data_IF_539944411663
#
_entry.id   IF_539944411663
#
_cell.length_a   1.000
_cell.length_b   1.000
_cell.length_c   1.000
_cell.angle_alpha   90.00
_cell.angle_beta   90.00
_cell.angle_gamma   90.00
#
_symmetry.space_group_name_H-M   'P 1'
#
loop_
_entity.id
_entity.type
_entity.pdbx_description
1 polymer ?
#
# COMPACT_ATOMS: atom_id res chain seq x y z
N UNK A 1 -5.15 1.14 1.91
CA UNK A 1 -4.27 0.23 3.37
C UNK A 1 -3.25 -0.41 2.63
N UNK A 2 -3.30 -1.28 2.00
CA UNK A 2 -1.87 -2.26 1.65
C UNK A 2 -1.12 -1.37 0.90
N UNK A 3 -1.24 -0.49 0.12
CA UNK A 3 -0.72 0.49 -0.57
C UNK A 3 0.36 1.66 0.35
N UNK A 4 -0.51 1.86 1.67
CA UNK A 4 0.10 2.66 2.41
C UNK A 4 0.76 1.89 3.44
N UNK A 5 0.29 0.71 3.77
CA UNK A 5 1.47 -0.62 4.39
C UNK A 5 2.80 -0.71 3.79
N UNK A 6 2.50 -1.02 2.65
CA UNK A 6 3.89 -0.98 2.09
C UNK A 6 4.69 0.20 2.07
N UNK A 7 3.93 1.27 1.53
CA UNK A 7 4.89 3.03 1.67
C UNK A 7 5.39 2.54 2.89
N UNK A 8 5.02 2.38 4.24
CA UNK A 8 5.40 2.69 5.32
C UNK A 8 6.86 2.01 5.33
N UNK A 9 7.24 0.53 5.40
CA UNK A 9 7.62 -0.63 5.26
C UNK A 9 9.22 -0.10 4.37
N UNK A 10 8.69 -0.28 3.42
CA UNK A 10 9.34 0.23 2.14
C UNK A 10 10.45 1.57 2.89
N UNK A 11 9.24 2.76 3.35
CA UNK A 11 9.89 4.29 4.08
C UNK A 11 11.00 3.78 5.39
N UNK A 12 10.29 2.77 6.95
CA UNK A 12 11.24 2.37 7.43
C UNK A 12 12.70 1.53 6.44
N UNK A 13 12.86 0.48 6.34
CA UNK A 13 13.16 -0.03 5.25
C UNK A 13 14.80 0.91 4.58
N UNK A 14 13.99 2.33 3.81
CA UNK A 14 15.29 3.30 3.15
C UNK A 14 15.90 3.70 4.25
N UNK A 15 14.92 3.81 5.22
CA UNK A 15 15.77 5.03 6.21
C UNK A 15 16.81 3.98 7.38
N UNK A 16 16.35 2.48 7.46
CA UNK A 16 17.80 1.95 8.10
C UNK A 16 18.49 1.33 7.31
N UNK A 17 18.59 1.00 5.92
CA UNK A 17 19.26 0.76 4.96
C UNK A 17 20.42 1.61 4.09
N UNK A 18 20.04 2.75 4.31
CA UNK A 18 20.61 3.95 4.29
C UNK A 18 22.43 4.12 4.60
N UNK A 19 22.68 3.71 5.74
CA UNK A 19 23.13 3.67 6.43
C UNK A 19 24.16 1.93 6.27
N UNK A 20 24.99 1.84 5.64
CA UNK A 20 25.58 0.62 5.40
C UNK A 20 25.71 -0.40 6.30
N UNK A 21 25.51 -1.37 6.84
CA UNK A 21 25.13 -2.78 7.44
C UNK A 21 24.06 -2.50 7.93
N UNK A 22 22.61 -2.44 8.19
CA UNK A 22 21.45 -2.17 9.16
C UNK A 22 20.79 -3.16 8.17
N UNK A 23 20.15 -4.58 8.29
CA UNK A 23 19.45 -5.39 8.29
C UNK A 23 18.19 -5.22 8.75
N UNK A 24 17.46 -4.98 7.96
CA UNK A 24 15.70 -4.22 7.85
C UNK A 24 14.70 -5.33 7.56
N UNK A 25 13.92 -6.31 7.82
CA UNK A 25 13.02 -6.86 7.51
C UNK A 25 11.70 -6.37 7.90
N UNK A 26 10.86 -5.53 7.74
CA UNK A 26 9.68 -5.27 8.53
C UNK A 26 8.42 -5.59 7.19
N UNK A 27 7.13 -6.09 8.68
CA UNK A 27 5.89 -6.22 8.44
C UNK A 27 4.99 -4.84 9.03
N UNK A 28 4.29 -4.39 8.25
CA UNK A 28 3.43 -3.10 8.43
C UNK A 28 1.84 -3.65 8.09
N UNK A 29 1.05 -3.34 9.34
CA UNK A 29 -0.50 -3.69 9.06
C UNK A 29 -1.22 -2.72 9.77
N UNK A 30 -2.29 -2.12 9.15
CA UNK A 30 -3.37 -0.60 9.17
C UNK A 30 -4.22 -0.78 9.24
N UNK A 31 -5.11 -0.60 9.89
CA UNK A 31 -6.90 -0.27 10.52
C UNK A 31 -6.63 0.14 11.20
N UNK A 32 -8.29 0.74 10.72
CA UNK A 32 -8.46 2.06 11.56
C UNK A 32 -7.25 3.37 11.46
N UNK A 33 -7.37 3.51 12.96
CA UNK A 33 -6.34 4.22 13.75
C UNK A 33 -5.14 3.70 13.94
N UNK A 34 -4.90 2.60 13.78
CA UNK A 34 -4.10 1.60 14.15
C UNK A 34 -2.97 1.28 13.30
N UNK A 35 -1.76 1.00 13.74
CA UNK A 35 -0.44 1.07 12.70
C UNK A 35 0.42 0.08 13.30
N UNK A 36 0.13 -1.04 12.97
CA UNK A 36 1.47 -2.37 14.02
C UNK A 36 2.36 -2.60 12.74
N UNK A 37 3.42 -1.86 13.55
CA UNK A 37 5.21 -2.48 12.63
C UNK A 37 5.75 -4.07 13.72
N UNK A 38 5.65 -4.72 12.88
CA UNK A 38 6.63 -6.22 13.42
C UNK A 38 7.96 -6.27 12.81
N UNK A 39 8.83 -6.97 12.90
CA UNK A 39 9.88 -8.14 12.04
C UNK A 39 11.31 -7.31 13.22
N UNK A 40 12.42 -7.38 11.79
CA UNK A 40 14.00 -7.06 12.88
C UNK A 40 14.36 -5.66 12.07
N UNK A 41 14.70 -4.77 13.33
CA UNK A 41 15.51 -3.37 12.86
C UNK A 41 17.30 -3.94 13.60
N UNK A 42 17.91 -3.92 12.63
CA UNK A 42 19.36 -3.53 13.55
C UNK A 42 19.82 -1.77 13.16
N UNK A 43 20.53 -2.09 14.57
CA UNK A 43 20.83 -0.58 14.86
C UNK A 43 22.49 -0.68 15.09
N UNK A 44 23.70 0.09 15.34
CA UNK A 44 25.03 0.26 15.47
C UNK A 44 24.55 0.51 17.09
N UNK A 45 25.54 0.05 17.95
CA UNK A 45 25.88 0.09 19.28
C UNK A 45 26.79 1.80 19.20
N UNK A 46 26.30 2.49 20.40
CA UNK A 46 25.27 2.10 21.31
C UNK A 46 23.94 2.79 20.72
N UNK A 47 23.07 2.36 21.01
CA UNK A 47 21.77 3.02 20.53
C UNK A 47 20.92 3.23 21.52
N UNK A 48 19.71 3.93 21.61
CA UNK A 48 18.80 4.42 22.47
C UNK A 48 17.71 3.69 22.23
N UNK A 49 17.06 2.39 22.33
CA UNK A 49 15.77 1.91 21.77
C UNK A 49 14.50 3.01 22.00
N UNK A 50 14.40 3.57 22.50
CA UNK A 50 13.08 4.40 22.71
C UNK A 50 13.29 5.74 21.40
N UNK A 51 14.65 6.02 21.31
CA UNK A 51 14.75 7.01 19.97
C UNK A 51 14.65 6.21 18.89
N UNK A 52 14.80 5.18 18.76
CA UNK A 52 14.51 4.14 17.45
C UNK A 52 13.37 3.94 17.22
N UNK A 53 12.44 3.55 18.51
CA UNK A 53 10.94 3.35 18.32
C UNK A 53 10.21 4.61 17.68
N UNK A 54 10.69 5.65 18.50
CA UNK A 54 10.08 7.20 18.24
C UNK A 54 10.33 7.78 16.90
N UNK A 55 11.66 7.13 16.11
CA UNK A 55 11.66 7.13 14.27
C UNK A 55 11.14 6.47 13.75
N UNK A 56 10.84 5.33 14.02
CA UNK A 56 9.63 4.87 13.29
C UNK A 56 8.35 5.19 13.40
N UNK A 57 8.02 5.39 14.83
CA UNK A 57 6.37 5.86 14.56
C UNK A 57 6.36 7.32 14.30
N UNK A 58 7.55 8.50 13.60
CA UNK A 58 7.71 9.62 13.36
C UNK A 58 7.84 9.13 11.85
N UNK A 59 8.23 7.93 11.04
CA UNK A 59 8.03 7.50 9.74
C UNK A 59 7.00 7.55 9.33
N UNK A 60 5.81 6.57 10.23
CA UNK A 60 4.60 6.18 9.75
C UNK A 60 3.68 7.54 10.14
N UNK A 61 3.66 8.59 10.90
CA UNK A 61 2.51 9.80 10.72
C UNK A 61 2.86 10.37 9.61
N UNK A 62 4.24 10.53 9.14
CA UNK A 62 4.72 11.33 7.71
C UNK A 62 4.34 10.64 6.97
N UNK A 63 4.32 9.33 6.37
CA UNK A 63 3.67 8.41 5.50
C UNK A 63 2.30 8.85 5.40
N UNK A 64 1.60 8.74 6.93
CA UNK A 64 0.08 9.29 6.63
C UNK A 64 -0.51 10.72 5.86
N UNK A 65 0.01 11.48 6.51
CA UNK A 65 0.71 13.02 5.77
C UNK A 65 0.37 12.67 4.44
N UNK A 66 1.11 12.04 4.20
CA UNK A 66 1.91 12.35 2.33
C UNK A 66 0.78 11.52 1.62
N UNK A 67 -0.06 10.33 2.35
CA UNK A 67 -0.59 9.93 1.82
C UNK A 67 -2.45 11.00 1.87
N UNK A 68 -2.03 11.68 2.32
CA UNK A 68 -3.15 12.89 2.53
C UNK A 68 -3.87 12.77 3.31
N UNK A 69 -3.79 11.96 4.38
CA UNK A 69 -4.51 11.72 6.04
C UNK A 69 -4.37 13.42 6.60
N UNK A 70 -5.23 13.81 7.54
CA UNK A 70 -4.96 14.81 8.20
C UNK A 70 -6.26 15.41 9.20
N UNK A 71 -6.55 16.38 9.76
CA UNK A 71 -7.85 16.42 10.29
C UNK A 71 -9.11 16.51 9.17
N UNK A 72 -9.14 16.93 7.54
CA UNK A 72 -9.79 16.56 6.40
C UNK A 72 -10.48 15.27 6.61
N UNK A 73 -9.44 14.68 6.29
CA UNK A 73 -9.46 12.62 6.52
C UNK A 73 -8.74 12.34 6.92
N UNK A 74 -9.47 11.83 8.42
CA UNK A 74 -8.92 10.78 9.39
C UNK A 74 -8.85 9.83 8.65
N UNK A 75 -7.74 8.57 9.78
CA UNK A 75 -7.12 9.15 11.23
C UNK A 75 -6.35 10.49 11.07
N UNK A 76 -5.67 11.21 11.63
CA UNK A 76 -5.16 12.30 11.45
C UNK A 76 -3.80 11.59 12.24
N UNK A 77 -2.31 12.16 11.61
CA UNK A 77 -1.30 11.77 11.59
C UNK A 77 -0.94 11.44 13.68
N UNK A 78 -1.49 12.45 13.73
CA UNK A 78 -1.27 12.46 15.46
C UNK A 78 -1.83 11.67 16.43
N UNK A 79 -3.17 11.30 15.58
CA UNK A 79 -3.75 10.27 16.33
C UNK A 79 -4.07 9.03 15.81
N UNK A 80 -2.93 8.33 15.84
CA UNK A 80 -2.61 7.05 15.35
C UNK A 80 -2.01 6.52 16.73
N UNK A 81 -2.47 5.39 16.72
CA UNK A 81 -1.95 4.17 17.85
C UNK A 81 -1.16 3.57 17.29
N UNK A 82 -0.02 3.85 17.12
CA UNK A 82 1.06 3.17 16.54
C UNK A 82 1.74 2.17 17.76
N UNK A 83 1.80 0.74 17.31
CA UNK A 83 2.40 -0.63 17.63
C UNK A 83 3.45 -0.55 17.21
N UNK A 84 4.94 -0.75 17.73
CA UNK A 84 6.18 -1.01 17.61
C UNK A 84 5.94 -2.31 18.18
N UNK A 85 6.27 -3.24 17.46
CA UNK A 85 6.75 -4.78 18.31
C UNK A 85 7.77 -5.68 17.39
N UNK A 86 8.23 -4.63 16.87
CA UNK A 86 9.72 -5.26 15.99
C UNK A 86 10.80 -4.93 16.78
N UNK A 87 11.68 -6.13 16.68
CA UNK A 87 12.73 -6.31 17.84
C UNK A 87 14.20 -5.80 16.77
N UNK A 88 14.17 -4.32 17.82
CA UNK A 88 15.33 -3.38 17.20
C UNK A 88 16.61 -3.66 18.20
N UNK A 89 17.71 -4.36 17.67
CA UNK A 89 19.14 -4.28 18.64
C UNK A 89 19.95 -4.37 17.59
N UNK A 90 21.15 -4.36 17.99
CA UNK A 90 22.59 -4.41 17.49
C UNK A 90 22.25 -5.78 16.92
N UNK A 91 23.53 -5.98 15.22
CA UNK A 91 23.98 -6.71 14.59
C UNK A 91 24.23 -8.18 15.74
N UNK A 92 23.99 -9.01 15.50
CA UNK A 92 24.56 -10.85 16.14
C UNK A 92 25.15 -11.16 15.46
N UNK A 93 26.29 -11.73 16.17
CA UNK A 93 27.69 -13.09 15.21
C UNK A 93 26.30 -13.86 14.93
N UNK A 94 26.71 -14.31 13.51
CA UNK A 94 26.45 -14.90 12.33
C UNK A 94 25.04 -14.37 11.70
N UNK A 95 24.43 -12.94 12.25
CA UNK A 95 23.06 -12.60 11.70
C UNK A 95 22.91 -12.31 10.12
N UNK A 96 24.21 -11.98 9.69
CA UNK A 96 24.70 -11.14 8.20
C UNK A 96 24.65 -12.43 7.54
N UNK A 97 25.57 -13.65 7.89
CA UNK A 97 24.99 -14.74 6.85
C UNK A 97 24.27 -15.38 6.45
N UNK A 98 23.05 -15.27 7.63
CA UNK A 98 22.28 -15.92 7.80
C UNK A 98 21.13 -15.35 6.40
N UNK A 99 21.34 -13.56 6.84
CA UNK A 99 19.80 -13.03 6.25
C UNK A 99 21.02 -12.88 4.71
N UNK A 100 21.74 -13.31 4.04
CA UNK A 100 22.45 -13.44 2.65
C UNK A 100 21.86 -13.95 1.78
N UNK A 101 21.55 -15.39 2.71
CA UNK A 101 20.57 -16.37 2.12
C UNK A 101 19.42 -16.48 2.28
N UNK A 102 18.45 -16.12 3.20
CA UNK A 102 17.12 -15.94 3.61
C UNK A 102 16.90 -16.15 4.71
N UNK A 103 16.39 -15.80 5.53
CA UNK A 103 16.21 -15.95 7.16
C UNK A 103 14.58 -16.72 7.36
N UNK A 104 13.63 -16.31 6.14
CA UNK A 104 11.92 -17.15 6.67
C UNK A 104 11.84 -17.40 5.17
N UNK A 105 10.96 -18.02 5.15
CA UNK A 105 9.88 -18.41 3.96
C UNK A 105 9.61 -17.41 3.07
N UNK A 106 9.88 -17.36 2.17
CA UNK A 106 8.60 -16.27 1.05
C UNK A 106 7.96 -17.43 0.46
N UNK A 107 6.68 -16.94 -0.04
CA UNK A 107 5.67 -17.85 -0.90
C UNK A 107 5.28 -16.60 -1.77
N UNK A 108 6.20 -16.40 -3.02
CA UNK A 108 5.83 -15.41 -3.94
C UNK A 108 4.93 -16.05 -4.73
N UNK A 109 3.75 -15.90 -5.06
CA UNK A 109 2.93 -15.97 -6.62
C UNK A 109 2.71 -15.13 -7.45
N UNK A 110 3.48 -15.96 -8.57
CA UNK A 110 3.60 -14.72 -10.07
C UNK A 110 2.08 -15.44 -11.05
N UNK A 111 1.18 -14.55 -11.94
CA UNK A 111 0.51 -15.34 -12.57
C UNK A 111 0.60 -14.29 -13.82
N UNK A 112 1.10 -14.75 -14.96
CA UNK A 112 0.93 -13.84 -16.34
C UNK A 112 -0.03 -14.79 -17.43
N UNK A 113 -0.80 -13.56 -18.35
CA UNK A 113 -1.48 -14.05 -19.18
C UNK A 113 -0.61 -13.76 -20.68
N UNK A 114 -0.80 -14.57 -21.53
CA UNK A 114 -0.26 -13.75 -23.13
C UNK A 114 -1.84 -13.14 -23.85
N UNK A 115 -1.29 -11.85 -23.27
CA UNK A 115 -1.73 -10.48 -23.56
C UNK A 115 -1.00 -9.66 -23.81
N UNK A 116 -0.15 -9.34 -24.91
CA UNK A 116 0.22 -7.72 -25.38
C UNK A 116 -0.34 -6.93 -24.96
N UNK A 117 -1.44 -6.66 -25.33
CA UNK A 117 -2.39 -5.30 -24.88
C UNK A 117 -2.41 -5.04 -23.57
N UNK A 118 -2.70 -6.09 -22.57
CA UNK A 118 -2.48 -6.26 -21.00
C UNK A 118 -1.15 -5.91 -20.38
N UNK A 119 -0.31 -6.29 -21.24
CA UNK A 119 1.17 -5.77 -20.81
C UNK A 119 1.44 -7.74 -20.18
N UNK A 120 0.88 -8.42 -20.61
CA UNK A 120 0.59 -9.66 -20.41
C UNK A 120 0.03 -9.87 -18.62
N UNK A 121 -0.24 -8.76 -18.13
CA UNK A 121 -1.19 -8.98 -17.14
C UNK A 121 -2.96 -9.35 -17.36
N UNK A 122 -3.18 -10.30 -16.39
CA UNK A 122 -4.63 -10.50 -16.65
C UNK A 122 -5.38 -9.49 -16.19
N UNK A 123 -6.28 -9.39 -17.27
CA UNK A 123 -7.03 -8.06 -17.79
C UNK A 123 -7.95 -7.77 -16.72
N UNK A 124 -8.32 -8.22 -15.95
CA UNK A 124 -9.04 -7.57 -14.66
C UNK A 124 -8.15 -6.55 -13.59
N UNK A 125 -6.78 -7.26 -13.66
CA UNK A 125 -6.07 -6.52 -12.56
C UNK A 125 -5.50 -5.43 -13.55
N UNK A 126 -5.36 -5.42 -15.01
CA UNK A 126 -4.36 -4.24 -15.51
C UNK A 126 -6.02 -3.23 -15.78
N UNK A 127 -6.76 -3.69 -15.97
CA UNK A 127 -7.80 -2.48 -15.91
C UNK A 127 -8.38 -2.36 -14.34
N UNK A 128 -8.19 -2.63 -12.69
CA UNK A 128 -7.93 -2.13 -11.70
C UNK A 128 -6.93 -1.15 -11.90
N UNK A 129 -5.26 -1.57 -11.93
CA UNK A 129 -4.77 -0.40 -12.17
C UNK A 129 -4.59 1.04 -13.35
N UNK A 130 -5.71 0.50 -14.31
CA UNK A 130 -6.05 1.88 -14.85
C UNK A 130 -6.72 2.97 -14.13
N UNK A 131 -7.94 2.08 -13.71
CA UNK A 131 -9.55 3.00 -13.32
C UNK A 131 -8.74 3.68 -11.43
N UNK A 132 -7.80 2.62 -11.19
CA UNK A 132 -6.84 3.11 -9.85
C UNK A 132 -6.38 4.47 -10.37
N UNK A 133 -5.55 4.36 -11.49
CA UNK A 133 -4.66 5.80 -11.89
C UNK A 133 -5.87 7.29 -12.33
N UNK A 134 -6.77 6.57 -13.46
CA UNK A 134 -7.80 7.90 -13.01
C UNK A 134 -8.34 8.31 -11.90
N UNK A 135 -8.84 7.46 -11.10
CA UNK A 135 -9.50 7.67 -9.95
C UNK A 135 -8.43 8.77 -9.10
N UNK A 136 -7.43 8.11 -8.98
CA UNK A 136 -6.08 9.13 -8.14
C UNK A 136 -6.23 10.90 -8.86
N UNK A 137 -6.18 10.07 -10.55
CA UNK A 137 -5.98 12.05 -10.97
C UNK A 137 -7.81 12.82 -10.70
N UNK A 138 -8.69 12.20 -10.68
CA UNK A 138 -9.89 12.76 -10.47
C UNK A 138 -9.49 12.87 -9.38
N UNK A 139 -9.23 12.42 -8.16
CA UNK A 139 -9.00 12.65 -6.48
C UNK A 139 -8.44 13.55 -6.44
N UNK A 140 -6.97 14.24 -7.30
CA UNK A 140 -6.02 15.24 -6.61
C UNK A 140 -6.58 16.30 -7.27
N UNK A 141 -7.59 16.20 -8.51
CA UNK A 141 -8.17 17.65 -8.80
C UNK A 141 -9.46 18.30 -7.74
N UNK A 142 -9.81 17.35 -6.94
CA UNK A 142 -11.20 17.24 -5.86
C UNK A 142 -10.82 16.64 -4.50
N UNK A 143 -9.58 17.61 -3.63
CA UNK A 143 -8.95 16.86 -2.57
C UNK A 143 -9.95 17.20 -1.50
N UNK A 144 -10.85 18.58 -1.33
CA UNK A 144 -12.27 19.00 -0.64
C UNK A 144 -12.98 17.81 -1.04
N UNK A 145 -13.48 17.09 -1.76
CA UNK A 145 -14.55 16.05 -1.80
C UNK A 145 -14.34 15.06 -2.23
N UNK A 146 -12.88 14.51 -2.04
CA UNK A 146 -12.63 13.25 -2.18
C UNK A 146 -11.13 12.70 -1.28
N UNK A 147 -11.26 11.45 -0.14
CA UNK A 147 -10.23 11.89 0.61
C UNK A 147 -9.50 10.56 0.25
N UNK A 148 -8.26 9.95 0.81
CA UNK A 148 -7.35 9.20 0.17
C UNK A 148 -7.53 7.66 0.24
N UNK A 149 -8.46 7.20 0.35
CA UNK A 149 -8.64 5.87 0.26
C UNK A 149 -9.75 5.69 -0.33
N UNK A 150 -9.82 4.77 -1.31
CA UNK A 150 -10.20 4.04 -2.05
C UNK A 150 -9.96 2.67 -2.56
N UNK A 151 -10.89 1.82 -3.69
CA UNK A 151 -11.10 0.39 -4.06
C UNK A 151 -11.89 0.41 -5.36
N UNK A 152 -10.94 -0.68 -5.79
CA UNK A 152 -11.41 -0.48 -7.47
C UNK A 152 -11.48 -2.39 -7.69
N UNK A 153 -12.62 -2.73 -7.70
CA UNK A 153 -12.67 -4.36 -8.00
C UNK A 153 -13.65 -3.93 -9.07
N UNK A 154 -13.09 -4.22 -10.94
CA UNK A 154 -13.60 -4.81 -11.68
C UNK A 154 -13.69 -6.12 -11.90
N UNK A 155 -14.99 -6.86 -12.31
CA UNK A 155 -15.38 -7.96 -12.60
C UNK A 155 -15.47 -8.17 -13.86
N UNK A 156 -14.28 -9.11 -14.84
CA UNK A 156 -14.80 -9.19 -15.97
C UNK A 156 -15.45 -10.97 -16.36
N UNK A 157 -15.95 -11.19 -17.69
CA UNK A 157 -16.26 -12.28 -18.01
C UNK A 157 -15.30 -12.60 -19.02
N UNK A 158 -14.56 -13.78 -19.23
CA UNK A 158 -13.54 -13.88 -19.83
C UNK A 158 -14.18 -15.29 -20.66
N UNK A 159 -14.26 -15.23 -22.26
CA UNK A 159 -14.99 -16.29 -23.10
C UNK A 159 -13.90 -16.68 -23.64
N UNK A 160 -13.88 -18.15 -24.02
CA UNK A 160 -12.40 -18.75 -25.01
C UNK A 160 -13.41 -19.08 -26.24
N UNK A 161 -12.99 -18.41 -27.20
CA UNK A 161 -13.35 -19.58 -28.35
C UNK A 161 -12.72 -20.23 -29.26
N UNK A 162 -13.51 -21.46 -30.04
CA UNK A 162 -12.54 -22.50 -30.41
C UNK A 162 -11.33 -22.29 -31.29
N UNK A 163 -11.09 -21.22 -31.42
CA UNK A 163 -10.01 -20.51 -31.99
C UNK A 163 -9.18 -20.04 -31.31
N UNK A 164 -8.94 -20.06 -30.03
CA UNK A 164 -8.30 -19.53 -29.06
C UNK A 164 -8.35 -18.00 -28.83
N UNK A 165 -9.51 -17.04 -29.57
CA UNK A 165 -9.64 -15.95 -29.79
C UNK A 165 -10.44 -15.77 -28.20
N UNK A 166 -9.56 -14.97 -27.08
CA UNK A 166 -10.09 -14.80 -25.65
C UNK A 166 -10.68 -13.15 -26.06
N UNK A 167 -11.96 -13.16 -25.24
CA UNK A 167 -12.48 -12.01 -25.14
C UNK A 167 -13.34 -11.58 -23.92
N UNK A 168 -12.76 -10.71 -23.33
CA UNK A 168 -13.00 -9.89 -21.83
C UNK A 168 -14.49 -8.89 -21.84
N UNK A 169 -15.29 -9.10 -21.22
CA UNK A 169 -16.65 -8.63 -21.58
C UNK A 169 -17.33 -7.91 -19.67
N UNK A 170 -17.21 -6.54 -19.86
CA UNK A 170 -17.78 -5.99 -18.71
C UNK A 170 -18.45 -7.11 -18.00
N UNK A 171 -18.93 -7.21 -16.49
CA UNK A 171 -19.44 -7.48 -15.72
C UNK A 171 -19.86 -6.75 -14.88
N UNK A 172 -19.27 -6.26 -14.30
CA UNK A 172 -19.23 -5.08 -13.12
C UNK A 172 -18.31 -4.21 -12.60
N UNK A 173 -18.09 -3.17 -12.13
CA UNK A 173 -17.35 -2.34 -11.89
C UNK A 173 -18.12 -2.20 -10.34
N UNK A 174 -17.22 -2.35 -9.14
CA UNK A 174 -17.10 -1.98 -7.68
C UNK A 174 -16.27 -1.32 -7.56
N UNK A 175 -16.76 0.54 -6.81
CA UNK A 175 -15.22 1.85 -6.62
C UNK A 175 -16.49 1.86 -4.81
N UNK A 176 -15.04 1.33 -4.94
CA UNK A 176 -15.37 2.31 -2.92
C UNK A 176 -14.43 3.61 -2.89
N UNK A 177 -14.73 4.90 -2.69
CA UNK A 177 -13.73 6.17 -2.68
C UNK A 177 -14.47 6.82 -1.66
N UNK A 178 -13.53 6.73 -0.65
CA UNK A 178 -13.69 7.89 0.94
C UNK A 178 -14.04 9.48 0.07
N UNK A 179 -15.43 9.72 0.58
CA UNK A 179 -15.60 11.53 0.29
C UNK A 179 -16.66 12.07 1.51
N UNK A 180 -16.35 13.41 1.22
CA UNK A 180 -16.85 14.09 2.57
C UNK A 180 -18.66 13.74 2.48
N UNK A 181 -18.71 14.30 3.89
CA UNK A 181 -20.29 14.33 4.34
C UNK A 181 -21.74 14.56 3.61
N UNK A 182 -22.28 14.31 3.05
CA UNK A 182 -23.38 15.22 2.45
C UNK A 182 -23.48 14.96 1.01
N UNK A 183 -21.89 14.46 0.33
CA UNK A 183 -21.91 13.91 -1.27
C UNK A 183 -22.95 13.01 -1.27
N UNK A 184 -24.06 13.09 -2.35
CA UNK A 184 -25.18 12.14 -2.67
C UNK A 184 -23.99 10.92 -3.43
N UNK A 185 -25.30 9.73 -3.65
CA UNK A 185 -24.48 9.19 -4.96
C UNK A 185 -24.62 9.57 -6.27
N UNK A 186 -25.85 9.90 -6.55
CA UNK A 186 -25.82 10.40 -8.08
C UNK A 186 -24.48 11.57 -8.05
N UNK A 187 -24.80 12.16 -7.19
CA UNK A 187 -23.46 13.42 -7.57
C UNK A 187 -22.31 12.87 -8.00
N UNK A 188 -21.84 11.73 -6.99
CA UNK A 188 -20.47 10.89 -6.82
C UNK A 188 -20.47 10.46 -8.24
N UNK A 189 -21.67 9.76 -8.80
CA UNK A 189 -21.26 9.54 -10.14
C UNK A 189 -21.49 10.05 -11.23
N UNK A 190 -22.41 11.34 -11.40
CA UNK A 190 -21.75 12.14 -12.38
C UNK A 190 -20.74 12.90 -12.45
N UNK A 191 -20.11 13.34 -11.26
CA UNK A 191 -18.59 13.74 -11.27
C UNK A 191 -17.44 12.94 -11.85
N UNK A 192 -17.49 11.52 -11.47
CA UNK A 192 -16.53 10.57 -11.37
C UNK A 192 -16.31 9.77 -13.42
N UNK A 193 -17.84 9.20 -13.32
CA UNK A 193 -18.06 8.69 -14.69
C UNK A 193 -18.01 9.01 -15.78
N UNK A 194 -17.39 10.19 -16.05
CA UNK A 194 -16.67 11.02 -16.91
C UNK A 194 -14.89 10.35 -17.12
N UNK A 195 -14.90 9.97 -16.15
CA UNK A 195 -13.61 9.73 -15.85
C UNK A 195 -13.08 8.07 -16.08
N UNK A 196 -13.66 7.34 -15.88
CA UNK A 196 -13.73 6.15 -15.97
C UNK A 196 -14.15 5.57 -17.24
#
# INVERSE_FOLDING_TARGET
PDRLADAIAETIIHYYASNSRRLVGVEVATHDDKVFVDGRVTVPLPFDLQRETEAIRAIVRKAYGYAGYGETWGPAPDDLEIIVAACIEAMQEGEEEIRSYSDDQNVAIGYAEPSPATNDLPPAHWLANRIGRAVLGFRNERLEDFGPDFKVLPVLRISETARSARTAEWERLTLSLQHRRGLDYELQYNLLFPFL
#
